data_IF_630181276269
#
_entry.id   IF_630181276269
#
_cell.length_a   1.000
_cell.length_b   1.000
_cell.length_c   1.000
_cell.angle_alpha   90.00
_cell.angle_beta   90.00
_cell.angle_gamma   90.00
#
_symmetry.space_group_name_H-M   'P 1'
#
loop_
_entity.id
_entity.type
_entity.pdbx_description
1 polymer ?
#
# COMPACT_ATOMS: atom_id res chain seq x y z
N UNK A 1 20.51 -4.81 -10.43
CA UNK A 1 18.90 -4.33 -11.35
C UNK A 1 18.91 -4.58 -13.01
N UNK A 2 20.64 -4.27 -13.55
CA UNK A 2 20.70 -5.00 -15.20
C UNK A 2 20.10 -6.31 -15.72
N UNK A 3 20.08 -7.22 -14.85
CA UNK A 3 19.11 -8.32 -15.48
C UNK A 3 17.28 -8.33 -15.64
N UNK A 4 16.93 -6.79 -15.08
CA UNK A 4 15.75 -6.87 -15.33
C UNK A 4 15.53 -5.70 -16.38
N UNK A 5 16.18 -5.33 -16.34
CA UNK A 5 16.51 -3.80 -16.91
C UNK A 5 15.43 -3.59 -18.60
N UNK A 6 15.62 -4.97 -19.28
CA UNK A 6 15.20 -4.99 -20.03
C UNK A 6 14.15 -5.62 -20.81
N UNK A 7 13.77 -6.35 -19.67
CA UNK A 7 12.15 -7.42 -19.43
C UNK A 7 11.11 -6.05 -19.10
N UNK A 8 10.63 -6.65 -20.56
CA UNK A 8 8.93 -5.47 -20.63
C UNK A 8 7.88 -5.89 -19.45
N UNK A 9 7.87 -6.65 -18.77
CA UNK A 9 7.06 -7.35 -18.08
C UNK A 9 7.24 -6.85 -16.27
N UNK A 10 8.35 -6.11 -16.36
CA UNK A 10 8.89 -5.47 -14.60
C UNK A 10 8.95 -3.80 -15.55
N UNK A 11 7.72 -3.29 -14.83
CA UNK A 11 6.74 -1.94 -14.61
C UNK A 11 7.55 -1.25 -13.91
N UNK A 12 8.36 -1.65 -13.00
CA UNK A 12 8.71 -0.37 -12.36
C UNK A 12 9.56 -1.11 -10.51
N UNK A 13 10.21 -0.56 -9.56
CA UNK A 13 10.52 -1.05 -8.06
C UNK A 13 9.85 -0.41 -6.97
N UNK A 14 9.56 -0.72 -5.91
CA UNK A 14 9.33 -0.54 -4.70
C UNK A 14 10.25 -0.87 -3.96
N UNK A 15 10.47 0.45 -3.65
CA UNK A 15 12.30 0.58 -3.00
C UNK A 15 12.40 0.12 -1.57
N UNK A 16 11.31 -0.21 -0.76
CA UNK A 16 11.47 -0.56 0.35
C UNK A 16 9.90 -1.13 1.43
N UNK A 17 9.74 -1.97 1.46
CA UNK A 17 8.57 -2.90 1.81
C UNK A 17 8.77 -1.51 3.36
N UNK A 18 6.98 -1.75 3.87
CA UNK A 18 7.11 -1.36 5.30
C UNK A 18 8.08 -0.36 5.79
N UNK A 19 8.63 0.84 5.71
CA UNK A 19 9.74 2.18 5.93
C UNK A 19 9.12 2.06 7.52
N UNK A 20 10.21 1.83 8.41
CA UNK A 20 9.96 1.68 9.96
C UNK A 20 11.39 2.35 10.39
N UNK A 21 11.56 3.15 11.15
CA UNK A 21 13.13 3.16 12.09
C UNK A 21 12.54 2.78 13.36
N UNK A 22 13.72 2.44 14.29
CA UNK A 22 13.36 2.33 15.47
C UNK A 22 12.73 3.32 16.39
N UNK A 23 12.25 3.01 16.75
CA UNK A 23 10.96 3.68 17.35
C UNK A 23 10.50 5.00 17.25
N UNK A 24 10.00 4.55 15.35
CA UNK A 24 9.40 5.73 14.35
C UNK A 24 10.60 6.81 14.39
N UNK A 25 12.01 6.50 14.28
CA UNK A 25 12.92 7.70 13.99
C UNK A 25 13.24 7.82 12.28
N UNK A 26 12.57 7.06 11.45
CA UNK A 26 12.48 7.19 10.52
C UNK A 26 11.60 8.29 10.04
N UNK A 27 11.76 9.75 9.95
CA UNK A 27 10.71 11.17 9.06
C UNK A 27 10.46 10.48 7.97
N UNK A 28 9.23 11.05 7.08
CA UNK A 28 9.46 10.96 6.17
C UNK A 28 10.38 11.89 5.05
N UNK A 29 10.58 12.81 5.63
CA UNK A 29 11.85 13.86 4.59
C UNK A 29 13.38 12.72 4.26
N UNK A 30 13.60 12.14 5.40
CA UNK A 30 14.88 11.58 6.06
C UNK A 30 14.41 10.43 4.45
N UNK A 31 13.30 9.91 4.37
CA UNK A 31 13.25 8.79 3.36
C UNK A 31 12.73 9.02 1.93
N UNK A 32 12.44 9.92 1.68
CA UNK A 32 12.30 11.36 0.67
C UNK A 32 13.18 11.31 -0.01
N UNK A 33 13.76 11.61 0.96
CA UNK A 33 15.49 12.00 0.34
C UNK A 33 16.37 10.53 0.18
N UNK A 34 16.37 9.46 0.59
CA UNK A 34 16.86 8.22 0.35
C UNK A 34 15.83 7.87 -1.14
N UNK A 35 14.86 7.39 -1.13
CA UNK A 35 13.46 7.38 -2.29
C UNK A 35 14.20 8.09 -3.61
N UNK A 36 14.70 9.40 -3.72
CA UNK A 36 15.29 10.23 -4.78
C UNK A 36 16.99 9.55 -4.74
N UNK A 37 17.46 9.57 -4.63
CA UNK A 37 19.07 8.84 -4.53
C UNK A 37 18.76 7.34 -5.08
N UNK A 38 17.76 6.34 -4.23
CA UNK A 38 17.52 5.33 -5.48
C UNK A 38 16.87 5.23 -6.71
N UNK A 39 15.75 6.53 -6.55
CA UNK A 39 14.96 6.51 -8.10
C UNK A 39 16.13 7.09 -9.11
N UNK A 40 16.79 7.52 -8.83
CA UNK A 40 17.93 8.78 -9.83
C UNK A 40 18.64 7.49 -10.20
N UNK A 41 19.22 6.49 -9.33
CA UNK A 41 19.86 5.42 -9.62
C UNK A 41 19.03 4.31 -11.07
N UNK A 42 17.62 3.78 -10.61
CA UNK A 42 17.01 2.65 -11.19
C UNK A 42 16.67 4.08 -12.54
N UNK A 43 16.31 4.56 -12.62
CA UNK A 43 16.03 5.44 -13.71
C UNK A 43 16.91 5.85 -14.75
N UNK A 44 18.42 5.74 -14.60
CA UNK A 44 19.18 5.92 -15.13
C UNK A 44 19.73 4.30 -15.79
N UNK A 45 18.67 3.13 -15.58
CA UNK A 45 19.37 2.25 -15.94
C UNK A 45 17.73 1.61 -16.78
N UNK A 46 16.62 2.28 -15.82
CA UNK A 46 15.73 1.78 -17.39
C UNK A 46 14.84 3.20 -16.83
N UNK A 47 14.42 4.10 -18.20
CA UNK A 47 13.60 5.57 -17.54
C UNK A 47 12.28 5.35 -17.82
N UNK A 48 12.14 3.80 -18.22
CA UNK A 48 10.38 4.13 -17.99
C UNK A 48 9.44 3.33 -16.73
N UNK A 49 10.96 2.55 -16.07
CA UNK A 49 9.81 2.34 -14.31
C UNK A 49 9.43 3.48 -13.94
N UNK A 50 8.29 3.01 -13.21
CA UNK A 50 7.72 3.57 -12.11
C UNK A 50 8.93 3.07 -10.80
N UNK A 51 8.44 3.93 -10.01
CA UNK A 51 8.88 3.95 -8.77
C UNK A 51 7.83 4.41 -7.92
N UNK A 52 7.81 3.01 -7.26
CA UNK A 52 7.07 2.73 -5.75
C UNK A 52 7.70 3.52 -4.56
N UNK A 53 6.95 4.46 -4.03
CA UNK A 53 7.19 5.02 -2.93
C UNK A 53 6.39 4.54 -1.73
N UNK A 54 7.00 3.68 -0.83
CA UNK A 54 5.57 3.61 0.80
C UNK A 54 5.60 4.73 1.73
N UNK A 55 4.77 4.85 2.36
CA UNK A 55 5.11 5.39 3.59
C UNK A 55 5.36 5.11 4.65
N UNK A 56 5.76 5.71 5.54
CA UNK A 56 6.44 5.90 6.89
C UNK A 56 5.24 4.85 7.54
N UNK A 57 5.91 4.96 9.02
CA UNK A 57 4.83 3.76 9.77
C UNK A 57 4.47 2.53 9.64
N UNK A 58 5.14 1.88 9.25
CA UNK A 58 4.99 0.30 8.47
C UNK A 58 4.33 0.40 7.23
N UNK A 59 4.29 1.56 6.50
CA UNK A 59 3.81 1.89 4.99
C UNK A 59 2.13 2.14 5.30
N UNK A 60 1.76 3.05 6.60
CA UNK A 60 0.41 3.64 6.87
C UNK A 60 0.04 5.05 6.78
N UNK A 61 1.65 5.65 6.06
CA UNK A 61 1.53 7.25 6.89
C UNK A 61 2.50 7.62 4.98
N UNK A 62 1.21 8.77 4.33
CA UNK A 62 2.08 9.27 3.48
C UNK A 62 1.63 10.82 4.05
N UNK A 63 1.56 11.32 4.80
CA UNK A 63 0.75 12.89 5.43
C UNK A 63 1.87 13.61 5.01
N UNK A 64 3.14 13.35 5.13
CA UNK A 64 4.39 14.23 4.66
C UNK A 64 4.65 14.43 3.05
N UNK A 65 3.71 13.54 2.08
CA UNK A 65 3.77 14.45 0.53
C UNK A 65 3.70 15.51 0.10
N UNK A 66 2.69 16.10 0.96
CA UNK A 66 2.08 17.75 0.68
C UNK A 66 2.88 18.51 1.02
N UNK A 67 4.04 18.92 1.99
CA UNK A 67 5.00 18.62 2.48
C UNK A 67 6.38 19.18 1.55
N UNK A 68 6.87 17.58 1.31
CA UNK A 68 7.85 17.34 0.90
C UNK A 68 7.57 15.90 -0.03
N UNK A 69 6.81 16.08 -1.39
CA UNK A 69 6.62 15.50 -2.12
C UNK A 69 8.30 15.38 -2.74
N UNK A 70 8.44 13.37 -3.32
CA UNK A 70 9.39 12.78 -4.03
C UNK A 70 9.25 13.80 -5.11
N UNK A 71 10.73 13.83 -5.72
CA UNK A 71 11.15 14.35 -6.92
C UNK A 71 12.29 14.13 -7.68
N UNK A 72 11.93 13.40 -8.59
CA UNK A 72 12.41 12.30 -9.35
C UNK A 72 13.26 13.04 -10.76
N UNK A 73 14.28 12.67 -11.19
CA UNK A 73 15.01 13.27 -12.62
C UNK A 73 13.98 13.02 -13.43
N UNK A 74 13.03 12.22 -13.64
CA UNK A 74 12.15 12.05 -14.96
C UNK A 74 11.00 12.05 -14.52
N UNK A 75 9.99 12.79 -14.65
CA UNK A 75 8.53 13.37 -14.34
C UNK A 75 7.66 12.71 -14.71
N UNK A 76 6.72 12.31 -13.92
CA UNK A 76 5.54 10.90 -13.91
C UNK A 76 6.02 9.61 -13.44
N UNK A 77 7.35 9.42 -12.99
CA UNK A 77 7.93 8.08 -12.03
C UNK A 77 7.39 7.99 -11.02
N UNK A 78 6.89 8.87 -10.08
CA UNK A 78 6.58 8.48 -8.87
C UNK A 78 5.27 7.71 -8.78
N UNK A 79 5.02 6.66 -8.30
CA UNK A 79 3.54 6.28 -7.55
C UNK A 79 4.05 6.22 -5.84
N UNK A 80 2.85 6.29 -5.43
CA UNK A 80 3.24 6.48 -3.42
C UNK A 80 2.35 4.70 -3.20
N UNK A 81 2.63 4.07 -1.94
CA UNK A 81 2.19 3.12 -1.99
C UNK A 81 1.84 3.31 -0.34
N UNK A 82 0.85 2.41 -0.43
CA UNK A 82 0.12 2.21 1.06
C UNK A 82 -0.05 0.87 1.48
N UNK A 83 0.10 0.81 2.99
CA UNK A 83 -0.26 -1.17 3.57
C UNK A 83 -1.78 -0.25 4.39
N UNK A 84 -2.71 -1.25 4.28
CA UNK A 84 -3.93 -0.74 5.37
C UNK A 84 -4.64 -1.81 5.80
N UNK A 85 -4.21 -2.72 6.85
CA UNK A 85 -4.49 -3.39 7.85
C UNK A 85 -5.12 -3.67 8.46
N UNK A 86 -6.12 -4.36 9.33
CA UNK A 86 -6.93 -4.30 10.70
C UNK A 86 -6.40 -3.45 11.63
N UNK A 87 -4.93 -3.93 11.62
CA UNK A 87 -4.49 -3.56 12.89
C UNK A 87 -3.79 -2.13 12.88
N UNK A 88 -4.35 -1.62 11.31
CA UNK A 88 -3.41 -0.04 10.99
C UNK A 88 -3.99 0.56 12.30
N UNK A 89 -3.95 2.19 11.86
CA UNK A 89 -4.11 3.17 12.98
C UNK A 89 -3.78 2.92 14.92
N UNK A 90 -2.79 1.62 14.73
CA UNK A 90 -2.33 1.87 16.21
C UNK A 90 -1.03 2.84 16.28
N UNK A 91 -1.97 3.46 17.77
CA UNK A 91 -0.80 4.25 18.34
C UNK A 91 -1.67 5.92 18.31
N UNK A 92 -2.96 5.71 17.37
CA UNK A 92 -3.07 7.13 17.14
C UNK A 92 -4.91 7.00 17.79
N UNK A 93 -5.40 8.40 18.06
CA UNK A 93 -6.65 8.37 19.33
C UNK A 93 -7.77 7.67 18.32
N UNK A 94 -8.18 6.93 17.47
CA UNK A 94 -9.19 6.26 17.14
C UNK A 94 -8.66 4.83 16.97
N UNK A 95 -7.93 4.50 17.89
CA UNK A 95 -7.03 2.97 17.40
C UNK A 95 -7.21 2.44 16.41
N UNK A 96 -7.22 1.07 16.19
CA UNK A 96 -6.98 0.21 15.41
C UNK A 96 -8.17 0.21 14.43
N UNK A 97 -7.91 -0.23 13.08
CA UNK A 97 -9.28 -0.44 12.00
C UNK A 97 -10.67 -1.11 12.05
N UNK A 98 -10.03 -2.04 12.91
CA UNK A 98 -11.13 -3.12 13.31
C UNK A 98 -12.08 -2.28 14.22
N UNK A 99 -11.54 -1.34 15.23
CA UNK A 99 -12.41 -1.12 16.37
C UNK A 99 -13.00 0.33 15.92
N UNK A 100 -12.93 0.94 14.71
CA UNK A 100 -13.12 2.28 14.21
C UNK A 100 -14.88 1.94 13.72
N UNK A 101 -15.69 3.24 13.96
CA UNK A 101 -16.64 3.27 13.16
C UNK A 101 -16.52 3.85 11.80
N UNK A 102 -16.83 3.40 10.57
CA UNK A 102 -16.74 3.94 9.35
C UNK A 102 -16.31 5.75 9.25
N UNK A 103 -16.83 6.39 9.64
CA UNK A 103 -16.39 7.73 9.72
C UNK A 103 -14.75 8.03 10.05
N UNK A 104 -14.24 7.13 11.20
CA UNK A 104 -13.34 7.56 11.90
C UNK A 104 -11.96 7.18 11.40
N UNK A 105 -12.48 6.07 10.56
CA UNK A 105 -12.02 5.22 9.14
C UNK A 105 -11.11 6.14 8.19
N UNK A 106 -11.96 6.35 7.42
CA UNK A 106 -12.11 6.86 6.48
C UNK A 106 -11.53 8.28 6.56
N UNK A 107 -11.81 9.24 7.52
CA UNK A 107 -10.71 10.54 8.27
C UNK A 107 -9.83 10.38 7.87
N UNK A 108 -9.35 8.73 8.46
CA UNK A 108 -7.92 8.36 8.75
C UNK A 108 -7.17 8.20 7.09
N UNK A 109 -7.86 7.52 6.69
CA UNK A 109 -7.15 7.09 5.33
C UNK A 109 -7.23 8.40 4.31
N UNK A 110 -8.33 9.17 4.31
CA UNK A 110 -8.39 10.55 3.66
C UNK A 110 -6.58 11.47 4.55
N UNK A 111 -6.63 11.49 5.70
CA UNK A 111 -5.64 12.30 6.47
C UNK A 111 -4.53 11.52 5.91
N UNK A 112 -4.12 10.21 5.94
CA UNK A 112 -3.06 9.71 5.70
C UNK A 112 -2.30 9.26 3.89
N UNK A 113 -3.41 9.23 3.03
CA UNK A 113 -2.95 9.02 2.07
C UNK A 113 -3.78 9.66 0.83
N UNK A 114 -5.40 9.20 1.24
CA UNK A 114 -6.37 9.51 0.29
C UNK A 114 -6.74 10.87 -0.53
N UNK A 115 -6.19 11.89 -0.10
CA UNK A 115 -5.58 13.09 0.11
C UNK A 115 -4.93 13.24 -1.25
N UNK A 116 -4.11 12.85 -1.86
CA UNK A 116 -3.19 12.67 -2.83
C UNK A 116 -3.98 12.21 -4.07
N UNK A 117 -5.09 11.75 -4.03
CA UNK A 117 -5.96 11.29 -5.34
C UNK A 117 -6.77 12.56 -5.62
N UNK A 118 -6.71 13.34 -4.88
CA UNK A 118 -7.93 14.37 -5.51
C UNK A 118 -6.87 15.89 -5.20
N UNK A 119 -5.92 15.50 -4.99
CA UNK A 119 -5.07 17.17 -5.09
C UNK A 119 -4.46 16.73 -6.14
N UNK A 120 -4.10 18.19 -6.86
CA UNK A 120 -2.96 19.06 -7.37
C UNK A 120 -1.86 18.72 -6.99
N UNK A 121 -1.23 18.01 -6.15
CA UNK A 121 0.48 18.15 -5.24
C UNK A 121 1.20 18.99 -6.30
N UNK A 122 1.30 20.05 -6.15
CA UNK A 122 2.25 21.03 -7.56
C UNK A 122 1.63 20.72 -8.87
N UNK A 123 2.62 21.00 -9.60
CA UNK A 123 2.28 21.36 -11.04
C UNK A 123 1.73 19.90 -11.96
N UNK A 124 1.61 18.53 -11.35
CA UNK A 124 1.83 17.54 -11.71
C UNK A 124 0.06 16.96 -11.91
N UNK A 125 -0.98 17.35 -11.36
CA UNK A 125 -2.44 16.33 -11.41
C UNK A 125 -2.26 15.44 -10.06
N UNK A 126 -3.37 15.10 -10.44
CA UNK A 126 -3.60 13.77 -9.32
C UNK A 126 -2.48 13.18 -8.93
N UNK A 127 -1.80 12.35 -8.04
CA UNK A 127 -1.18 11.57 -7.61
C UNK A 127 -1.00 9.93 -7.63
N UNK A 128 -0.60 9.48 -8.25
CA UNK A 128 -1.33 7.67 -8.33
C UNK A 128 -0.64 6.98 -7.04
N UNK A 129 -1.78 6.21 -6.08
CA UNK A 129 -1.93 5.85 -4.76
C UNK A 129 -2.03 4.11 -4.92
N UNK A 130 -0.72 3.23 -5.00
CA UNK A 130 -1.28 2.12 -5.27
C UNK A 130 -1.47 1.41 -3.73
N UNK A 131 -2.89 0.66 -3.23
CA UNK A 131 -2.69 0.36 -2.07
C UNK A 131 -2.13 -1.19 -1.88
N UNK A 132 -0.73 -1.48 -2.32
CA UNK A 132 -0.10 -2.44 -2.21
C UNK A 132 0.21 -3.83 -1.33
N UNK A 133 -0.57 -3.34 -0.01
CA UNK A 133 -0.89 -4.89 1.14
C UNK A 133 -2.45 -4.58 1.29
N UNK A 134 -3.17 -5.52 1.63
CA UNK A 134 -4.20 -5.12 2.74
C UNK A 134 -4.56 -6.60 2.49
N UNK A 135 -5.02 -7.39 3.66
CA UNK A 135 -5.83 -8.72 3.95
C UNK A 135 -6.51 -8.47 4.97
N UNK A 136 -7.42 -9.67 4.92
CA UNK A 136 -8.45 -9.97 6.27
C UNK A 136 -8.39 -12.09 6.36
N UNK A 137 -8.30 -12.07 7.57
CA UNK A 137 -8.22 -13.59 7.68
C UNK A 137 -9.62 -14.10 7.11
N UNK A 138 -9.42 -15.69 6.26
CA UNK A 138 -10.56 -16.48 5.70
C UNK A 138 -11.55 -16.33 6.78
N UNK A 139 -11.54 -16.71 8.54
CA UNK A 139 -12.10 -16.61 9.66
C UNK A 139 -12.02 -15.50 10.01
N UNK A 140 -12.63 -14.44 9.84
CA UNK A 140 -13.09 -13.39 10.36
C UNK A 140 -13.53 -13.20 12.16
N UNK A 141 -13.01 -12.65 12.91
CA UNK A 141 -13.69 -12.05 13.54
C UNK A 141 -14.72 -10.89 13.50
N UNK A 142 -15.40 -10.38 14.31
CA UNK A 142 -16.47 -9.28 13.95
C UNK A 142 -15.96 -7.65 13.29
N UNK A 143 -14.59 -7.62 14.26
CA UNK A 143 -13.63 -6.36 13.76
C UNK A 143 -13.13 -6.82 12.69
N UNK A 144 -12.62 -7.57 12.12
CA UNK A 144 -12.21 -8.28 10.61
C UNK A 144 -12.97 -7.75 9.72
N UNK A 145 -14.31 -8.20 10.00
CA UNK A 145 -15.60 -7.56 8.97
C UNK A 145 -15.77 -6.26 8.97
N UNK A 146 -15.71 -5.80 10.04
CA UNK A 146 -15.90 -4.33 10.49
C UNK A 146 -15.12 -3.45 8.98
N UNK A 147 -13.54 -3.79 9.52
CA UNK A 147 -12.71 -3.28 8.79
C UNK A 147 -12.61 -3.37 7.64
N UNK A 148 -12.88 -4.84 7.07
CA UNK A 148 -12.63 -5.27 5.30
C UNK A 148 -13.59 -4.46 4.57
N UNK A 149 -15.17 -4.32 5.19
CA UNK A 149 -16.47 -3.94 4.86
C UNK A 149 -15.90 -2.20 4.43
N UNK A 150 -14.80 -1.70 5.60
CA UNK A 150 -15.16 0.02 5.41
C UNK A 150 -14.22 0.14 4.66
N UNK A 151 -12.97 -0.89 4.56
CA UNK A 151 -11.90 -0.44 3.41
C UNK A 151 -12.71 -0.60 1.86
N UNK A 152 -13.38 -1.61 1.79
CA UNK A 152 -13.51 -1.65 0.60
C UNK A 152 -14.53 -1.13 0.05
N UNK A 153 -15.30 -0.20 0.84
CA UNK A 153 -16.57 0.97 0.95
C UNK A 153 -15.65 1.96 0.01
N UNK A 154 -14.33 2.09 1.20
CA UNK A 154 -13.43 3.00 0.74
C UNK A 154 -12.73 3.05 -0.47
N UNK A 155 -12.01 1.85 -0.72
CA UNK A 155 -11.49 1.74 -2.19
C UNK A 155 -12.40 2.20 -3.04
N UNK A 156 -13.63 1.60 -3.62
CA UNK A 156 -14.99 1.71 -4.22
C UNK A 156 -15.16 3.04 -4.44
N UNK A 157 -15.17 4.04 -3.37
CA UNK A 157 -15.49 5.25 -4.00
C UNK A 157 -13.85 6.37 -4.27
N UNK A 158 -12.82 5.88 -4.04
CA UNK A 158 -11.79 6.87 -3.97
C UNK A 158 -11.00 6.09 -5.53
N UNK A 159 -11.43 4.95 -6.00
CA UNK A 159 -11.08 3.99 -7.32
C UNK A 159 -9.69 3.87 -6.91
N UNK A 160 -9.06 3.61 -6.23
CA UNK A 160 -7.69 3.27 -6.13
C UNK A 160 -7.40 1.77 -6.11
N UNK A 161 -6.37 1.52 -7.07
CA UNK A 161 -5.37 0.38 -7.47
C UNK A 161 -4.71 -0.60 -6.45
N UNK A 162 -4.65 -1.43 -6.41
CA UNK A 162 -4.44 -2.37 -4.98
C UNK A 162 -3.26 -3.43 -5.25
N UNK A 163 -3.26 -4.38 -4.26
CA UNK A 163 -2.57 -5.42 -4.43
C UNK A 163 -2.91 -5.85 -2.99
N UNK A 164 -3.33 -7.42 -2.96
CA UNK A 164 -3.62 -8.42 -1.76
C UNK A 164 -3.09 -9.26 -0.94
N UNK A 165 -2.67 -8.71 -0.08
CA UNK A 165 -2.10 -10.16 0.78
C UNK A 165 -2.71 -10.93 1.54
N UNK A 166 -2.39 -12.38 0.85
CA UNK A 166 -2.04 -12.81 -0.26
C UNK A 166 -2.12 -13.69 -0.82
N UNK A 167 -2.02 -14.24 -1.84
CA UNK A 167 -2.23 -15.45 -3.02
C UNK A 167 -1.58 -16.31 -1.72
N UNK A 168 -0.31 -16.57 -1.41
CA UNK A 168 0.62 -17.62 -0.59
C UNK A 168 -0.90 -18.35 0.12
N UNK A 169 -0.26 -19.89 0.33
CA UNK A 169 -0.93 -20.50 1.52
C UNK A 169 -0.41 -20.50 2.58
N UNK A 170 1.45 -20.23 2.83
CA UNK A 170 2.24 -19.93 3.73
C UNK A 170 2.87 -19.05 3.46
N UNK A 171 3.91 -19.20 4.92
CA UNK A 171 4.72 -17.83 4.84
C UNK A 171 6.24 -18.48 5.26
N UNK A 172 7.05 -17.58 5.32
CA UNK A 172 8.41 -17.70 5.23
C UNK A 172 8.96 -19.21 5.96
N UNK A 173 8.42 -19.22 7.06
CA UNK A 173 8.54 -19.70 8.51
C UNK A 173 7.56 -21.27 8.62
N UNK A 174 6.84 -21.54 7.34
CA UNK A 174 6.27 -22.61 7.31
C UNK A 174 4.96 -22.73 7.35
N UNK A 175 4.46 -21.45 8.49
CA UNK A 175 3.30 -21.28 9.12
C UNK A 175 2.11 -21.22 8.29
N UNK A 176 0.90 -21.35 8.36
CA UNK A 176 -0.40 -20.94 7.26
C UNK A 176 -0.47 -19.73 7.26
N UNK A 177 0.00 -19.10 6.01
CA UNK A 177 -0.97 -17.62 6.38
C UNK A 177 -1.93 -17.76 5.83
N UNK A 178 -2.73 -16.93 7.21
CA UNK A 178 -4.66 -16.74 7.40
C UNK A 178 -5.04 -16.16 6.56
N UNK A 179 -4.38 -15.08 5.32
CA UNK A 179 -4.48 -13.67 4.54
C UNK A 179 -4.54 -14.65 3.14
N UNK A 180 -4.05 -16.43 3.07
CA UNK A 180 -4.12 -16.89 1.65
C UNK A 180 -5.40 -16.78 0.62
N UNK A 181 -5.20 -16.67 -0.75
CA UNK A 181 -6.02 -17.08 -1.46
C UNK A 181 -6.03 -18.35 -2.26
N UNK A 182 -4.83 -19.30 -2.24
CA UNK A 182 -4.70 -20.57 -2.46
C UNK A 182 -4.78 -21.32 -1.31
N UNK A 183 -4.78 -22.36 -1.24
CA UNK A 183 -4.96 -23.88 -0.34
C UNK A 183 -3.33 -24.25 -0.93
N UNK A 184 -3.36 -25.02 0.01
CA UNK A 184 -1.56 -25.65 0.13
C UNK A 184 -1.09 -26.25 -0.96
N UNK A 185 -2.01 -26.53 -1.68
CA UNK A 185 -1.96 -27.28 -3.39
C UNK A 185 -1.31 -26.01 -4.49
N UNK A 186 -1.22 -24.99 -4.19
CA UNK A 186 -1.15 -23.79 -4.95
C UNK A 186 -1.93 -23.92 -6.21
N UNK A 187 -3.12 -24.37 -6.09
CA UNK A 187 -4.04 -24.65 -6.94
C UNK A 187 -5.40 -24.24 -6.93
N UNK A 188 -5.77 -24.63 -5.65
CA UNK A 188 -7.51 -23.99 -5.34
C UNK A 188 -7.54 -23.18 -4.56
N UNK A 189 -8.28 -22.34 -5.37
CA UNK A 189 -8.49 -20.75 -4.86
C UNK A 189 -9.17 -21.05 -3.31
N UNK A 190 -9.49 -20.26 -2.17
CA UNK A 190 -10.19 -20.06 -1.07
C UNK A 190 -11.39 -19.26 -1.61
N UNK A 191 -12.71 -20.10 -1.70
CA UNK A 191 -13.92 -19.56 -1.93
C UNK A 191 -14.61 -19.18 -0.87
N UNK A 192 -14.33 -17.50 -0.66
CA UNK A 192 -15.21 -16.82 0.43
C UNK A 192 -15.19 -15.98 0.26
N UNK A 193 -15.99 -15.07 1.34
CA UNK A 193 -16.39 -13.41 1.06
C UNK A 193 -14.95 -12.69 0.55
N UNK A 194 -13.49 -13.06 0.34
CA UNK A 194 -12.39 -12.42 0.15
C UNK A 194 -12.49 -12.00 -0.96
N UNK A 195 -12.68 -13.33 -2.14
CA UNK A 195 -12.65 -13.76 -3.32
C UNK A 195 -14.06 -12.67 -4.19
N UNK A 196 -14.98 -13.30 -3.54
CA UNK A 196 -16.75 -12.56 -4.01
C UNK A 196 -16.41 -10.97 -4.00
N UNK A 197 -15.67 -10.31 -2.86
CA UNK A 197 -15.94 -8.87 -2.77
C UNK A 197 -14.42 -8.74 -3.60
N UNK A 198 -13.39 -8.78 -3.89
CA UNK A 198 -12.24 -8.68 -4.25
C UNK A 198 -12.46 -8.55 -6.14
N UNK A 199 -13.60 -9.31 -6.39
CA UNK A 199 -14.11 -9.41 -7.77
C UNK A 199 -14.62 -8.23 -8.19
N UNK A 200 -15.12 -7.44 -7.31
CA UNK A 200 -16.22 -5.93 -7.09
C UNK A 200 -15.82 -5.18 -7.21
N UNK A 201 -14.49 -4.69 -7.19
CA UNK A 201 -13.94 -3.40 -6.63
C UNK A 201 -12.84 -3.02 -8.28
N UNK A 202 -12.87 -4.50 -9.28
CA UNK A 202 -11.89 -4.13 -10.77
C UNK A 202 -13.59 -3.98 -11.88
#
# INVERSE_FOLDING_TARGET
MGRLADNKRVIGADLRNEVRGLWGTMSWERWATAAEHCGKRLLALNPAWLIVVGGTGSGNDLSGVAARPVQLQVSHRVVYSVHVYGWSGWGSLGGRFVQRPYRSFAAAMQSAWSYLLESETGDSGPVPVWVAEFGAPHRPSVGDVCYWQHLLRFLAAVDADFGYWAVNPRKTDGSEETYKLVDDDWLTPVLDYRLRDLLGLG
#
